data_IF_628947392512
#
_entry.id   IF_628947392512
#
_cell.length_a   1.000
_cell.length_b   1.000
_cell.length_c   1.000
_cell.angle_alpha   90.00
_cell.angle_beta   90.00
_cell.angle_gamma   90.00
#
_symmetry.space_group_name_H-M   'P 1'
#
loop_
_entity.id
_entity.type
_entity.pdbx_description
1 polymer ?
#
# COMPACT_ATOMS: atom_id res chain seq x y z
N UNK A 1 -3.45 -24.26 3.04
CA UNK A 1 -3.16 -22.94 1.98
C UNK A 1 -4.54 -22.82 1.16
N UNK A 2 -4.59 -21.85 0.74
CA UNK A 2 -6.09 -21.32 0.22
C UNK A 2 -5.59 -20.30 -0.85
N UNK A 3 -6.80 -19.73 -1.22
CA UNK A 3 -6.85 -18.55 -2.36
C UNK A 3 -7.10 -17.37 -1.41
N UNK A 4 -6.69 -16.27 -1.62
CA UNK A 4 -7.17 -14.95 -1.05
C UNK A 4 -7.09 -13.48 -2.44
N UNK A 5 -8.41 -12.89 -2.36
CA UNK A 5 -8.78 -12.00 -2.93
C UNK A 5 -7.47 -10.56 -2.26
N UNK A 6 -7.37 -9.74 -3.24
CA UNK A 6 -6.76 -10.03 -4.41
C UNK A 6 -6.15 -10.74 -5.46
N UNK A 7 -6.28 -11.22 -6.56
CA UNK A 7 -4.99 -12.13 -7.04
C UNK A 7 -4.23 -12.75 -6.20
N UNK A 8 -4.57 -13.52 -4.82
CA UNK A 8 -3.12 -13.85 -3.97
C UNK A 8 -2.48 -13.11 -3.26
N UNK A 9 -3.04 -11.78 -3.08
CA UNK A 9 -1.65 -11.17 -2.36
C UNK A 9 -2.28 -11.09 -0.90
N UNK A 10 -1.44 -11.86 -0.08
CA UNK A 10 -1.52 -11.95 1.34
C UNK A 10 -1.63 -10.87 2.30
N UNK A 11 -0.59 -9.78 2.02
CA UNK A 11 -0.70 -8.28 2.75
C UNK A 11 -1.06 -7.44 1.94
N UNK A 12 -1.80 -6.90 2.24
CA UNK A 12 -2.11 -5.58 1.22
C UNK A 12 -1.38 -3.96 1.40
N UNK A 13 -1.52 -3.51 0.14
CA UNK A 13 -0.24 -2.46 0.06
C UNK A 13 1.16 -2.95 0.71
N UNK A 14 1.29 -3.70 0.45
CA UNK A 14 2.97 -4.45 0.27
C UNK A 14 3.84 -3.44 -0.01
N UNK A 15 4.06 -2.39 -1.23
CA UNK A 15 4.66 -1.78 -1.84
C UNK A 15 5.36 -0.88 -0.59
N UNK A 16 4.03 -0.68 0.10
CA UNK A 16 4.84 0.44 1.74
C UNK A 16 5.76 0.19 2.68
N UNK A 17 5.89 -1.40 2.60
CA UNK A 17 6.92 -1.94 3.50
C UNK A 17 8.39 -1.91 3.31
N UNK A 18 8.37 -1.05 1.74
CA UNK A 18 9.79 -0.03 1.05
C UNK A 18 9.59 1.14 0.66
N UNK A 19 10.48 1.49 1.34
CA UNK A 19 11.07 2.75 0.94
C UNK A 19 10.65 3.22 -0.13
N UNK A 20 11.23 5.11 -0.70
CA UNK A 20 11.27 5.55 -1.80
C UNK A 20 11.93 5.01 -3.44
N UNK A 21 12.93 4.45 -2.96
CA UNK A 21 13.78 4.06 -4.00
C UNK A 21 13.46 2.25 -4.22
N UNK A 22 12.79 1.46 -3.25
CA UNK A 22 12.06 0.30 -3.03
C UNK A 22 12.84 -0.93 -2.38
N UNK A 23 13.83 -0.11 -1.46
CA UNK A 23 14.68 -0.86 -0.77
C UNK A 23 13.66 -1.30 0.71
N UNK A 24 13.29 -2.45 1.14
CA UNK A 24 12.62 -2.68 2.40
C UNK A 24 13.42 -2.37 3.28
N UNK A 25 12.27 -1.57 4.33
CA UNK A 25 12.53 -0.96 5.62
C UNK A 25 13.20 -1.71 6.51
N UNK A 26 12.36 -2.97 6.62
CA UNK A 26 13.15 -3.62 7.54
C UNK A 26 13.42 -5.01 6.13
N UNK A 27 14.79 -5.36 6.23
CA UNK A 27 15.62 -6.45 5.21
C UNK A 27 15.20 -7.60 5.69
N UNK A 28 14.86 -8.38 7.30
CA UNK A 28 14.55 -9.50 7.93
C UNK A 28 12.89 -10.24 7.64
N UNK A 29 11.69 -8.44 7.17
CA UNK A 29 10.64 -8.92 7.16
C UNK A 29 10.51 -7.99 5.48
N UNK A 30 11.06 -8.58 4.36
CA UNK A 30 10.85 -8.14 3.02
C UNK A 30 9.63 -8.98 2.54
N UNK A 31 8.70 -8.67 2.36
CA UNK A 31 7.21 -8.72 1.50
C UNK A 31 7.76 -8.59 -0.15
N UNK A 32 8.28 -7.49 -0.63
CA UNK A 32 8.18 -7.36 -1.48
C UNK A 32 9.98 -5.98 -1.68
N UNK A 33 10.44 -6.60 -3.18
CA UNK A 33 11.53 -5.52 -3.17
C UNK A 33 11.52 -4.86 -4.54
N UNK A 34 12.39 -3.69 -5.00
CA UNK A 34 12.54 -3.44 -6.12
C UNK A 34 14.34 -4.28 -6.78
N UNK A 35 14.10 -4.20 -7.97
CA UNK A 35 14.91 -5.68 -8.16
C UNK A 35 15.66 -4.71 -9.34
N UNK A 36 14.87 -3.42 -9.83
CA UNK A 36 15.98 -3.07 -11.06
C UNK A 36 14.90 -3.15 -12.37
N UNK A 37 14.04 -4.04 -12.48
CA UNK A 37 12.73 -3.95 -13.71
C UNK A 37 11.19 -4.53 -12.69
N UNK A 38 11.38 -5.36 -11.96
CA UNK A 38 10.32 -5.70 -11.43
C UNK A 38 9.81 -5.62 -9.71
N UNK A 39 8.63 -5.83 -9.59
CA UNK A 39 8.45 -5.82 -8.15
C UNK A 39 8.45 -7.44 -7.77
N UNK A 40 8.83 -7.97 -6.71
CA UNK A 40 9.12 -9.67 -6.52
C UNK A 40 9.29 -9.54 -4.89
N UNK A 41 8.71 -10.54 -4.39
CA UNK A 41 9.49 -11.51 -2.91
C UNK A 41 8.60 -12.19 -2.61
N UNK A 42 8.35 -12.43 -1.44
CA UNK A 42 7.49 -13.90 -0.55
C UNK A 42 6.33 -13.72 -0.79
N UNK A 43 5.97 -12.49 -1.40
CA UNK A 43 4.36 -11.70 -1.41
C UNK A 43 4.00 -11.62 -2.93
N UNK A 44 2.59 -12.04 -3.50
CA UNK A 44 2.39 -11.06 -4.39
C UNK A 44 2.38 -9.39 -4.57
N UNK A 45 3.10 -8.51 -5.51
CA UNK A 45 2.93 -7.08 -5.49
C UNK A 45 1.42 -6.87 -5.51
N UNK A 46 0.57 -5.32 -4.56
CA UNK A 46 -0.04 -5.04 -4.56
C UNK A 46 0.40 -3.62 -5.08
N UNK A 47 0.17 -3.96 -6.34
CA UNK A 47 1.10 -2.78 -6.37
C UNK A 47 1.51 -3.02 -8.31
N UNK A 48 1.76 -1.56 -9.13
CA UNK A 48 1.89 -2.13 -10.66
C UNK A 48 3.30 -2.55 -10.61
N UNK A 49 3.52 -3.73 -11.33
CA UNK A 49 4.72 -5.01 -11.49
C UNK A 49 5.85 -3.98 -11.60
N UNK A 50 6.38 -3.54 -12.85
CA UNK A 50 6.92 -2.76 -14.01
C UNK A 50 7.11 -1.61 -13.95
N UNK A 51 6.47 -0.93 -12.14
CA UNK A 51 5.82 0.48 -12.10
C UNK A 51 7.73 0.90 -11.33
N UNK A 52 8.59 1.29 -12.38
CA UNK A 52 9.97 1.80 -11.60
C UNK A 52 9.83 2.78 -10.42
N UNK A 53 10.14 2.86 -8.96
CA UNK A 53 10.46 3.59 -7.66
C UNK A 53 10.46 4.99 -8.34
N UNK A 54 11.21 5.52 -9.44
CA UNK A 54 11.40 6.93 -9.87
C UNK A 54 10.09 7.76 -10.37
N UNK A 55 9.56 6.83 -10.78
CA UNK A 55 8.07 7.04 -11.42
C UNK A 55 7.11 7.82 -10.42
N UNK A 56 7.48 7.78 -9.04
CA UNK A 56 6.91 8.35 -7.62
C UNK A 56 5.28 7.93 -7.75
N UNK A 57 4.65 7.04 -8.28
CA UNK A 57 3.32 6.55 -8.19
C UNK A 57 3.04 5.97 -7.06
N UNK A 58 2.12 6.45 -6.06
CA UNK A 58 1.74 5.85 -4.63
C UNK A 58 1.69 4.50 -4.53
N UNK A 59 1.37 4.05 -3.27
CA UNK A 59 1.66 2.68 -2.59
C UNK A 59 -0.19 2.01 -2.61
N UNK A 60 -1.11 3.18 -2.54
CA UNK A 60 -2.71 2.76 -2.38
C UNK A 60 -3.32 2.76 -3.57
N UNK A 61 -3.24 1.48 -4.37
CA UNK A 61 -3.27 1.33 -5.88
C UNK A 61 -5.07 2.26 -5.89
N UNK A 62 -5.66 2.16 -4.68
CA UNK A 62 -7.43 2.10 -5.35
C UNK A 62 -7.76 3.60 -5.24
N UNK A 63 -6.76 4.24 -4.18
CA UNK A 63 -7.13 5.91 -4.07
C UNK A 63 -6.69 6.76 -5.28
N UNK A 64 -7.41 7.66 -5.42
CA UNK A 64 -7.33 8.09 -6.91
C UNK A 64 -6.02 9.04 -7.01
N UNK A 65 -5.65 9.38 -5.65
CA UNK A 65 -3.98 10.00 -5.00
C UNK A 65 -3.13 9.18 -5.16
N UNK A 66 -3.32 7.79 -4.79
CA UNK A 66 -2.05 6.99 -4.62
C UNK A 66 -1.32 6.55 -3.10
N UNK A 67 -2.55 7.43 -2.01
CA UNK A 67 -2.13 7.52 -1.15
C UNK A 67 -3.04 7.39 -0.02
N UNK A 68 -2.29 6.94 1.52
CA UNK A 68 -3.39 6.67 2.50
C UNK A 68 -3.64 8.57 2.56
N UNK A 69 -4.87 8.38 3.23
CA UNK A 69 -5.46 9.37 4.31
C UNK A 69 -5.36 9.47 5.09
N UNK A 70 -4.77 10.34 6.18
CA UNK A 70 -5.04 10.83 7.68
C UNK A 70 -6.10 12.09 7.51
N UNK A 71 -6.46 12.44 6.39
CA UNK A 71 -7.52 13.59 5.93
C UNK A 71 -8.51 13.34 5.20
N UNK A 72 -9.35 12.33 5.56
CA UNK A 72 -10.51 11.80 4.89
C UNK A 72 -11.36 12.63 3.75
N UNK A 73 -11.23 13.85 3.79
CA UNK A 73 -11.69 15.01 2.79
C UNK A 73 -13.35 14.85 2.92
N UNK A 74 -14.04 14.39 1.88
CA UNK A 74 -15.71 14.57 1.73
C UNK A 74 -15.83 12.83 1.90
N UNK A 75 -15.29 11.87 2.47
CA UNK A 75 -15.20 10.53 2.64
C UNK A 75 -16.02 9.92 3.88
N UNK A 76 -16.23 10.99 4.63
CA UNK A 76 -17.06 10.56 5.80
C UNK A 76 -17.69 11.77 5.78
N UNK A 77 -18.97 11.34 6.26
CA UNK A 77 -20.31 12.27 6.48
C UNK A 77 -20.44 13.02 8.01
N UNK A 78 -19.44 12.93 9.04
CA UNK A 78 -19.46 13.29 10.16
C UNK A 78 -17.67 13.95 10.33
N UNK A 79 -17.21 14.52 9.13
CA UNK A 79 -16.01 14.93 9.00
C UNK A 79 -14.95 14.63 8.98
N UNK A 80 -13.22 15.06 8.17
CA UNK A 80 -12.41 14.14 7.94
C UNK A 80 -11.72 13.87 8.71
N UNK A 81 -11.85 14.07 10.26
CA UNK A 81 -11.12 13.82 10.91
C UNK A 81 -11.88 13.03 11.89
N UNK A 82 -12.01 12.49 12.76
CA UNK A 82 -12.30 11.19 14.12
C UNK A 82 -12.46 12.33 14.94
N UNK A 83 -13.81 12.50 15.18
CA UNK A 83 -13.77 13.33 16.90
C UNK A 83 -14.71 12.19 18.22
N UNK A 84 -14.36 12.85 19.13
CA UNK A 84 -15.21 11.66 20.26
C UNK A 84 -16.80 11.87 20.38
N UNK A 85 -17.72 11.35 20.09
CA UNK A 85 -19.21 11.13 20.68
C UNK A 85 -19.48 10.70 21.28
N UNK A 86 -21.02 10.67 22.27
CA UNK A 86 -21.15 10.13 23.20
C UNK A 86 -22.73 9.23 22.60
N UNK A 87 -22.61 8.01 22.98
CA UNK A 87 -23.67 6.75 22.20
C UNK A 87 -24.99 7.39 22.37
N UNK A 88 -25.02 8.06 23.70
CA UNK A 88 -26.56 8.48 24.49
C UNK A 88 -26.70 10.29 24.28
#
# INVERSE_FOLDING_TARGET
>A
WAWAWPANRRVLYNRASCDPNGKPFDPKRKLIAWNGTSWSGPDIPDYKIDEAPENGMGPFIMNPEGVARFFARDGMNEGPFPEHYEPF
#
